data_IF_616054638090
#
_entry.id   IF_616054638090
#
_cell.length_a   1.000
_cell.length_b   1.000
_cell.length_c   1.000
_cell.angle_alpha   90.00
_cell.angle_beta   90.00
_cell.angle_gamma   90.00
#
_symmetry.space_group_name_H-M   'P 1'
#
loop_
_entity.id
_entity.type
_entity.pdbx_description
1 polymer ?
#
# COMPACT_ATOMS: atom_id res chain seq x y z
N UNK A 1 -17.13 -48.55 12.00
CA UNK A 1 -17.30 -47.95 11.08
C UNK A 1 -16.55 -46.32 11.58
N UNK A 2 -15.16 -45.86 10.40
CA UNK A 2 -15.07 -44.61 10.51
C UNK A 2 -15.94 -44.03 10.37
N UNK A 3 -15.81 -42.09 10.60
CA UNK A 3 -16.51 -41.70 10.04
C UNK A 3 -15.36 -40.31 9.81
N UNK A 4 -15.88 -39.80 8.41
CA UNK A 4 -14.68 -38.79 7.98
C UNK A 4 -15.56 -37.54 8.45
N UNK A 5 -14.44 -36.39 8.96
CA UNK A 5 -15.08 -35.19 8.83
C UNK A 5 -14.36 -34.37 8.09
N UNK A 6 -14.61 -33.18 7.32
CA UNK A 6 -13.79 -32.27 6.86
C UNK A 6 -14.63 -30.85 7.14
N UNK A 7 -13.57 -30.23 7.44
CA UNK A 7 -13.80 -28.98 8.25
C UNK A 7 -12.87 -27.82 7.33
N UNK A 8 -13.14 -26.35 7.24
CA UNK A 8 -12.30 -25.71 6.78
C UNK A 8 -12.01 -24.66 7.94
N UNK A 9 -10.50 -24.80 8.50
CA UNK A 9 -9.75 -24.35 8.91
C UNK A 9 -9.40 -22.61 8.90
N UNK A 10 -10.14 -21.25 9.58
CA UNK A 10 -9.95 -19.98 9.03
C UNK A 10 -9.07 -19.51 10.13
N UNK A 11 -8.31 -18.64 9.55
CA UNK A 11 -7.40 -17.15 10.40
C UNK A 11 -7.34 -16.20 9.75
N UNK A 12 -7.55 -14.96 10.51
CA UNK A 12 -7.25 -13.63 10.21
C UNK A 12 -6.73 -12.81 10.89
N UNK A 13 -6.01 -12.04 10.91
CA UNK A 13 -4.92 -11.06 11.37
C UNK A 13 -4.59 -9.69 10.76
N UNK A 14 -4.91 -8.82 11.48
CA UNK A 14 -4.63 -7.20 11.10
C UNK A 14 -3.81 -7.08 12.01
N UNK A 15 -2.76 -6.35 10.94
CA UNK A 15 -1.69 -5.51 11.11
C UNK A 15 -1.52 -4.31 10.47
N UNK A 16 -0.76 -3.25 10.91
CA UNK A 16 -0.32 -1.77 9.91
C UNK A 16 0.83 -2.66 9.53
N UNK A 17 0.68 -1.80 8.11
CA UNK A 17 2.14 -1.76 7.32
C UNK A 17 3.12 -1.28 7.52
N UNK A 18 4.12 -1.78 7.79
CA UNK A 18 5.66 -1.99 8.43
C UNK A 18 6.56 -0.97 6.92
N UNK A 19 5.73 -0.91 5.42
CA UNK A 19 6.25 -0.39 4.69
C UNK A 19 5.49 0.66 3.55
N UNK A 20 6.16 1.52 3.27
CA UNK A 20 6.03 2.04 1.63
C UNK A 20 6.29 2.08 0.13
N UNK A 21 5.73 2.15 -0.12
CA UNK A 21 5.88 1.70 -1.72
C UNK A 21 5.80 3.18 -2.26
N UNK A 22 6.47 3.99 -2.54
CA UNK A 22 6.77 4.99 -3.44
C UNK A 22 6.70 5.06 -4.89
N UNK A 23 5.36 5.11 -5.51
CA UNK A 23 5.93 5.02 -7.84
C UNK A 23 6.00 6.57 -7.96
N UNK A 24 6.73 6.86 -8.54
CA UNK A 24 6.60 8.38 -9.53
C UNK A 24 7.32 8.00 -10.89
N UNK A 25 6.98 8.96 -11.66
CA UNK A 25 7.08 9.47 -13.05
C UNK A 25 7.71 10.44 -13.11
N UNK A 26 9.21 10.48 -13.85
CA UNK A 26 9.47 11.73 -14.16
C UNK A 26 9.47 12.10 -16.29
N UNK A 27 8.94 13.19 -16.01
CA UNK A 27 8.43 13.04 -17.55
C UNK A 27 9.18 14.32 -18.10
N UNK A 28 8.96 14.54 -19.69
CA UNK A 28 9.66 15.90 -19.86
C UNK A 28 8.84 15.96 -21.33
N UNK A 29 8.37 17.04 -21.78
CA UNK A 29 7.99 17.24 -23.27
C UNK A 29 8.57 19.07 -23.66
N UNK A 30 8.31 18.24 -24.76
CA UNK A 30 9.35 19.83 -25.68
C UNK A 30 9.52 19.21 -27.71
N UNK A 31 10.27 20.32 -27.79
CA UNK A 31 10.04 20.59 -29.52
C UNK A 31 10.86 19.37 -29.65
N UNK A 32 11.96 19.32 -28.99
CA UNK A 32 13.49 18.63 -29.22
C UNK A 32 13.43 17.06 -28.26
N UNK A 33 13.49 15.93 -28.91
CA UNK A 33 13.83 14.57 -28.80
C UNK A 33 15.21 14.45 -27.70
N UNK A 34 16.27 14.97 -27.76
CA UNK A 34 17.30 14.63 -27.28
C UNK A 34 17.35 15.80 -25.98
N UNK A 35 16.93 16.40 -26.19
CA UNK A 35 16.87 17.53 -24.36
C UNK A 35 15.94 17.04 -23.81
N UNK A 36 14.69 16.43 -24.45
CA UNK A 36 13.66 15.93 -23.43
C UNK A 36 13.97 14.74 -23.16
N UNK A 37 14.97 14.05 -23.85
CA UNK A 37 15.31 12.60 -23.10
C UNK A 37 16.49 12.75 -21.96
N UNK A 38 17.47 13.79 -22.37
CA UNK A 38 18.46 14.48 -21.37
C UNK A 38 18.30 14.86 -19.92
N UNK A 39 17.00 15.49 -20.12
CA UNK A 39 16.24 15.97 -18.88
C UNK A 39 16.06 14.90 -18.50
N UNK A 40 15.46 13.82 -18.41
CA UNK A 40 14.55 13.09 -17.92
C UNK A 40 15.93 12.18 -17.34
N UNK A 41 16.71 11.53 -18.12
CA UNK A 41 17.80 11.11 -17.59
C UNK A 41 18.17 11.59 -16.51
N UNK A 42 18.82 12.94 -16.60
CA UNK A 42 19.44 13.93 -15.66
C UNK A 42 18.73 13.66 -14.24
N UNK A 43 17.59 13.85 -14.52
CA UNK A 43 16.35 14.51 -12.94
C UNK A 43 17.03 12.63 -11.98
N UNK A 44 16.63 11.52 -13.33
CA UNK A 44 16.51 10.39 -12.74
C UNK A 44 17.48 10.58 -12.02
N UNK A 45 18.34 10.28 -12.44
CA UNK A 45 19.99 10.49 -12.12
C UNK A 45 19.87 10.88 -11.04
N UNK A 46 19.58 12.36 -10.40
CA UNK A 46 19.79 12.79 -9.35
C UNK A 46 18.83 12.49 -8.49
N UNK A 47 17.25 12.03 -8.85
CA UNK A 47 16.70 11.13 -7.09
C UNK A 47 17.17 10.09 -7.18
N UNK A 48 17.66 9.42 -8.09
CA UNK A 48 19.03 7.61 -7.58
C UNK A 48 19.91 8.53 -6.94
N UNK A 49 20.35 9.43 -6.72
CA UNK A 49 21.51 9.70 -5.85
C UNK A 49 20.78 10.04 -4.53
N UNK A 50 19.69 10.93 -4.13
CA UNK A 50 18.98 10.71 -3.33
C UNK A 50 18.62 10.05 -2.77
N UNK A 51 17.72 8.90 -3.13
CA UNK A 51 17.51 7.09 -3.02
C UNK A 51 18.42 6.66 -2.56
N UNK A 52 19.67 6.89 -2.98
CA UNK A 52 20.93 6.19 -2.50
C UNK A 52 21.55 6.54 -1.06
N UNK A 53 21.40 8.12 -1.16
CA UNK A 53 21.84 8.44 0.02
C UNK A 53 21.01 8.05 1.24
N UNK A 54 19.52 7.44 1.11
CA UNK A 54 18.71 6.89 1.96
C UNK A 54 18.70 5.41 2.37
N UNK A 55 19.57 5.25 1.26
CA UNK A 55 19.85 3.83 1.60
C UNK A 55 21.19 3.24 1.73
N UNK A 56 22.07 4.02 2.83
CA UNK A 56 23.01 3.58 2.95
C UNK A 56 23.69 1.80 3.40
N UNK A 57 24.06 1.33 2.13
CA UNK A 57 24.68 0.01 2.15
C UNK A 57 25.97 -0.14 3.61
N UNK A 58 25.79 -1.25 4.43
CA UNK A 58 27.33 -1.45 4.90
C UNK A 58 27.87 -2.20 3.93
N UNK A 59 29.70 -1.92 4.17
CA UNK A 59 30.63 -1.90 3.52
C UNK A 59 30.71 -3.68 2.85
N UNK A 60 29.88 -4.48 3.68
CA UNK A 60 29.53 -6.13 2.88
C UNK A 60 28.44 -6.33 1.77
N UNK A 61 28.21 -4.89 1.77
CA UNK A 61 27.02 -5.10 0.15
C UNK A 61 25.47 -5.51 0.83
N UNK A 62 25.46 -5.61 1.95
CA UNK A 62 24.38 -5.70 2.61
C UNK A 62 23.33 -4.85 3.08
N UNK A 63 22.05 -4.41 3.20
CA UNK A 63 21.87 -3.45 3.52
C UNK A 63 21.72 -3.15 5.37
N UNK A 64 21.93 -1.97 5.78
CA UNK A 64 22.20 -2.15 7.32
C UNK A 64 20.92 -2.54 7.92
N UNK A 65 20.93 -2.78 9.24
CA UNK A 65 19.76 -3.13 9.56
C UNK A 65 18.46 -2.16 10.03
N UNK A 66 18.90 -0.97 9.90
CA UNK A 66 18.16 0.65 10.39
C UNK A 66 18.46 1.84 8.56
N UNK A 67 18.00 0.43 7.65
CA UNK A 67 17.85 1.71 6.26
C UNK A 67 16.43 1.90 6.19
N UNK A 68 16.16 3.36 5.57
CA UNK A 68 15.02 3.92 4.93
C UNK A 68 14.72 3.27 3.71
N UNK A 69 15.20 3.36 3.16
CA UNK A 69 15.03 2.47 1.57
C UNK A 69 15.54 1.29 1.36
N UNK A 70 14.62 0.30 1.13
CA UNK A 70 15.05 -1.24 1.04
C UNK A 70 15.02 -1.20 -0.13
N UNK A 71 14.43 -0.67 -1.01
CA UNK A 71 14.50 -1.34 -2.99
C UNK A 71 14.63 0.41 -3.54
N UNK A 72 15.26 -0.22 -4.63
CA UNK A 72 15.14 1.00 -5.84
C UNK A 72 15.00 0.35 -7.06
N UNK A 73 13.64 0.06 -7.84
CA UNK A 73 13.52 -0.77 -9.37
C UNK A 73 13.27 0.78 -9.82
N UNK A 74 13.31 0.81 -11.41
CA UNK A 74 13.50 1.65 -12.27
C UNK A 74 12.92 0.97 -13.71
N UNK A 75 11.72 1.87 -14.70
CA UNK A 75 12.26 1.37 -15.86
C UNK A 75 12.67 1.84 -16.77
N UNK A 76 12.51 0.87 -17.77
CA UNK A 76 13.24 1.75 -19.49
C UNK A 76 12.86 3.26 -19.36
N UNK A 77 13.86 4.07 -19.94
CA UNK A 77 13.44 5.08 -20.99
C UNK A 77 12.48 5.07 -22.43
N UNK A 78 11.11 5.61 -21.92
CA UNK A 78 10.23 5.43 -22.69
C UNK A 78 10.07 7.42 -23.26
N UNK A 79 10.04 7.22 -24.78
CA UNK A 79 9.65 8.20 -26.16
C UNK A 79 8.65 7.82 -26.64
N UNK A 80 7.92 9.01 -26.62
CA UNK A 80 6.46 8.89 -27.34
C UNK A 80 6.66 10.42 -28.47
N UNK A 81 6.28 10.25 -29.62
CA UNK A 81 5.94 11.78 -30.10
C UNK A 81 4.20 11.98 -30.27
N UNK A 82 4.05 13.10 -30.15
CA UNK A 82 2.66 13.47 -30.90
C UNK A 82 2.73 14.93 -32.00
N UNK A 83 1.74 15.11 -32.94
CA UNK A 83 1.60 16.32 -33.21
C UNK A 83 -0.16 17.11 -32.89
N UNK A 84 0.14 18.16 -32.16
CA UNK A 84 -1.01 18.56 -31.65
C UNK A 84 -2.16 19.51 -32.48
N UNK A 85 -3.02 19.64 -32.70
CA UNK A 85 -3.56 20.31 -33.85
C UNK A 85 -4.50 21.55 -33.05
N UNK A 86 -4.03 22.64 -33.56
CA UNK A 86 -5.30 24.02 -33.45
C UNK A 86 -6.64 23.79 -33.51
N UNK A 87 -7.43 24.56 -32.98
CA UNK A 87 -9.31 24.49 -33.01
C UNK A 87 -9.21 24.60 -34.09
N UNK A 88 -8.50 25.09 -34.98
CA UNK A 88 -8.83 24.76 -36.65
C UNK A 88 -8.57 23.92 -37.72
N UNK A 89 -8.39 22.60 -36.67
CA UNK A 89 -7.75 21.27 -37.20
C UNK A 89 -6.38 21.64 -37.85
N UNK A 90 -5.86 22.75 -37.70
CA UNK A 90 -4.10 22.97 -38.13
C UNK A 90 -3.28 22.37 -37.09
N UNK A 91 -2.10 21.25 -38.18
CA UNK A 91 -1.29 20.72 -37.42
C UNK A 91 -0.27 21.42 -36.75
N UNK A 92 0.34 21.24 -35.54
CA UNK A 92 0.94 22.16 -34.81
C UNK A 92 2.45 21.52 -34.89
N UNK A 93 3.75 22.32 -34.62
CA UNK A 93 4.58 21.79 -34.24
C UNK A 93 4.84 20.51 -33.38
N UNK A 94 5.72 19.30 -33.84
CA UNK A 94 5.56 17.98 -33.24
C UNK A 94 6.06 18.11 -31.84
N UNK A 95 5.85 17.57 -31.03
CA UNK A 95 5.84 17.44 -29.71
C UNK A 95 6.44 16.33 -29.00
N UNK A 96 7.59 15.94 -28.52
CA UNK A 96 8.01 14.96 -27.80
C UNK A 96 8.29 14.60 -26.26
N UNK A 97 7.45 13.91 -25.88
CA UNK A 97 7.70 13.14 -24.35
C UNK A 97 8.94 12.15 -24.40
N UNK A 98 8.94 12.07 -23.02
CA UNK A 98 10.28 11.37 -22.78
C UNK A 98 9.49 11.21 -21.06
N UNK A 99 9.68 9.77 -20.71
CA UNK A 99 9.00 9.36 -19.27
C UNK A 99 9.92 8.26 -18.96
N UNK A 100 10.50 8.22 -17.32
CA UNK A 100 10.82 7.62 -16.51
C UNK A 100 10.47 7.04 -15.39
N UNK A 101 9.76 5.73 -15.35
CA UNK A 101 9.28 5.62 -14.16
C UNK A 101 9.91 4.85 -12.96
N UNK A 102 9.99 5.50 -11.48
CA UNK A 102 10.59 4.76 -10.35
C UNK A 102 9.65 4.18 -9.33
N UNK A 103 10.52 3.24 -8.85
CA UNK A 103 9.39 2.30 -7.53
C UNK A 103 10.61 2.45 -6.30
N UNK A 104 10.39 2.67 -5.25
CA UNK A 104 11.18 2.95 -3.90
C UNK A 104 10.51 2.40 -2.85
N UNK A 105 10.98 1.21 -2.42
CA UNK A 105 10.06 0.81 -0.83
C UNK A 105 11.05 1.58 0.09
N UNK A 106 9.81 1.75 0.64
CA UNK A 106 10.31 2.58 2.15
C UNK A 106 10.24 1.98 3.43
N UNK A 107 10.77 1.76 4.55
CA UNK A 107 10.96 0.51 5.78
C UNK A 107 10.23 2.53 6.64
N UNK A 108 10.97 3.41 6.67
CA UNK A 108 11.07 4.53 7.57
C UNK A 108 9.82 5.52 6.74
N UNK A 109 8.70 5.41 7.07
CA UNK A 109 7.94 6.20 7.22
C UNK A 109 7.66 7.63 7.10
N UNK A 110 8.22 8.33 8.29
CA UNK A 110 8.72 9.70 8.26
C UNK A 110 9.79 9.87 7.50
N UNK A 111 10.33 9.38 7.14
CA UNK A 111 11.52 9.47 5.80
C UNK A 111 10.76 9.61 4.61
N UNK A 112 9.76 8.79 3.73
CA UNK A 112 8.93 8.60 2.90
C UNK A 112 8.22 9.94 3.01
N UNK A 113 7.44 10.84 3.88
CA UNK A 113 6.83 11.45 4.62
C UNK A 113 7.30 12.85 3.72
N UNK A 114 9.06 13.29 4.57
CA UNK A 114 10.00 13.74 3.87
C UNK A 114 10.28 14.28 2.23
N UNK A 115 10.77 12.68 1.80
CA UNK A 115 10.79 12.76 0.75
C UNK A 115 9.76 12.92 -0.48
N UNK A 116 8.58 12.85 0.17
CA UNK A 116 7.21 13.32 -1.03
C UNK A 116 6.76 15.13 -0.95
N UNK A 117 7.35 15.54 0.61
CA UNK A 117 7.27 16.87 0.32
C UNK A 117 8.58 17.65 -0.50
N UNK A 118 9.56 16.90 -0.85
CA UNK A 118 10.37 17.30 -1.45
C UNK A 118 10.37 17.23 -2.51
N UNK A 119 9.70 16.08 -3.11
CA UNK A 119 9.59 15.95 -4.34
C UNK A 119 8.22 16.38 -5.35
N UNK A 120 7.28 17.54 -4.79
CA UNK A 120 6.26 18.15 -5.03
C UNK A 120 6.81 19.19 -5.41
N UNK A 121 8.02 19.32 -4.88
CA UNK A 121 9.08 20.92 -5.85
C UNK A 121 9.32 20.99 -6.97
N UNK A 122 9.36 19.48 -7.61
CA UNK A 122 10.15 19.48 -8.69
C UNK A 122 9.05 19.10 -9.94
N UNK A 123 8.65 20.16 -10.97
CA UNK A 123 8.01 20.44 -11.88
C UNK A 123 7.93 19.22 -12.96
N UNK A 124 8.56 18.34 -13.22
CA UNK A 124 8.85 16.83 -14.16
C UNK A 124 8.92 16.01 -13.27
N UNK A 125 8.32 16.20 -11.94
CA UNK A 125 8.05 14.58 -11.50
C UNK A 125 6.51 14.33 -10.89
N UNK A 126 6.09 13.90 -11.55
CA UNK A 126 4.47 12.92 -10.99
C UNK A 126 4.59 11.65 -10.03
N UNK A 127 3.96 12.04 -8.75
CA UNK A 127 3.92 11.17 -7.74
C UNK A 127 2.70 10.18 -8.17
N UNK A 128 3.17 8.80 -8.88
CA UNK A 128 1.50 7.96 -9.05
C UNK A 128 0.88 7.59 -8.21
N UNK A 129 1.89 6.60 -7.30
CA UNK A 129 0.86 6.10 -6.16
C UNK A 129 1.95 6.36 -4.79
N UNK A 130 1.46 5.68 -3.34
CA UNK A 130 2.23 5.34 -2.20
C UNK A 130 1.44 3.93 -2.15
N UNK A 131 1.93 2.73 -2.35
CA UNK A 131 1.17 2.04 -1.96
C UNK A 131 1.61 1.13 -0.63
N UNK A 132 1.15 0.64 -0.04
CA UNK A 132 1.36 -0.07 1.47
C UNK A 132 1.57 -1.47 1.65
N UNK A 133 2.46 -1.99 2.54
CA UNK A 133 3.00 -3.58 1.99
C UNK A 133 3.76 -3.82 3.43
N UNK A 134 3.49 -5.27 3.70
CA UNK A 134 4.38 -6.39 5.04
C UNK A 134 5.32 -6.44 4.25
N UNK A 135 6.66 -6.24 4.72
CA UNK A 135 7.78 -6.48 4.76
C UNK A 135 8.43 -7.78 4.51
N UNK A 136 9.30 -8.74 4.02
CA UNK A 136 8.97 -9.70 3.56
C UNK A 136 9.14 -10.91 4.87
N UNK A 137 9.96 -10.39 5.54
CA UNK A 137 10.15 -11.11 7.07
C UNK A 137 8.80 -10.82 8.08
N UNK A 138 8.14 -9.50 8.02
CA UNK A 138 7.06 -9.45 8.30
C UNK A 138 5.74 -10.64 8.05
N UNK A 139 5.95 -10.89 6.55
CA UNK A 139 4.78 -11.53 6.02
C UNK A 139 4.98 -13.23 6.24
N UNK A 140 6.73 -13.46 6.04
CA UNK A 140 6.90 -14.88 6.42
C UNK A 140 6.37 -15.17 8.25
N UNK A 141 6.66 -14.45 8.60
CA UNK A 141 6.30 -14.91 10.34
C UNK A 141 4.69 -14.87 10.97
N UNK A 142 3.87 -13.77 9.96
CA UNK A 142 2.61 -13.48 9.82
C UNK A 142 2.04 -14.98 9.03
N UNK A 143 2.06 -14.90 8.18
CA UNK A 143 1.86 -16.56 7.15
C UNK A 143 2.17 -18.11 8.30
N UNK A 144 3.23 -17.78 8.90
CA UNK A 144 3.69 -19.06 9.42
C UNK A 144 2.97 -19.40 10.57
N UNK A 145 2.32 -18.15 11.52
CA UNK A 145 1.33 -18.04 12.05
C UNK A 145 -0.54 -18.16 12.42
N UNK A 146 -0.63 -17.65 11.01
CA UNK A 146 -2.25 -17.75 10.26
C UNK A 146 -1.94 -18.93 10.21
N UNK A 147 -1.35 -19.90 9.41
CA UNK A 147 -1.86 -21.45 8.80
C UNK A 147 -1.66 -22.42 10.66
N UNK A 148 -0.80 -22.03 11.49
CA UNK A 148 -1.20 -22.47 12.95
C UNK A 148 -2.58 -22.49 13.61
N UNK A 149 -2.97 -21.00 13.21
CA UNK A 149 -4.38 -20.38 13.86
C UNK A 149 -5.50 -21.18 12.62
N UNK A 150 -5.12 -21.33 11.69
CA UNK A 150 -6.87 -22.40 10.78
C UNK A 150 -6.31 -23.49 10.99
N UNK A 151 -5.36 -24.19 11.23
CA UNK A 151 -5.41 -25.51 11.49
C UNK A 151 -5.91 -25.66 13.69
N UNK A 152 -5.72 -25.16 13.77
CA UNK A 152 -6.69 -24.94 15.32
C UNK A 152 -7.63 -24.71 15.31
N UNK A 153 -7.96 -23.69 14.48
CA UNK A 153 -9.24 -23.59 14.03
C UNK A 153 -10.48 -24.89 13.61
N UNK A 154 -9.81 -25.31 12.63
CA UNK A 154 -10.19 -26.73 11.76
C UNK A 154 -10.19 -27.68 12.71
N UNK A 155 -9.55 -27.96 13.60
CA UNK A 155 -9.11 -28.60 15.02
C UNK A 155 -10.35 -28.56 15.93
N UNK A 156 -10.53 -27.42 16.21
CA UNK A 156 -11.38 -26.99 17.41
C UNK A 156 -12.87 -27.70 16.58
N UNK A 157 -13.27 -27.00 15.46
CA UNK A 157 -14.25 -27.45 15.10
C UNK A 157 -14.46 -28.79 14.91
N UNK A 158 -13.69 -29.57 14.44
CA UNK A 158 -13.83 -31.52 14.10
C UNK A 158 -13.95 -31.88 15.67
N UNK A 159 -13.16 -31.09 16.56
CA UNK A 159 -13.86 -32.01 17.82
C UNK A 159 -15.12 -31.72 18.31
N UNK A 160 -15.68 -30.10 18.20
CA UNK A 160 -16.95 -29.80 18.34
C UNK A 160 -18.05 -31.14 17.63
N UNK A 161 -18.00 -31.07 16.37
CA UNK A 161 -18.82 -32.05 15.65
C UNK A 161 -18.53 -33.23 15.88
N UNK A 162 -17.48 -34.18 16.68
CA UNK A 162 -17.00 -35.51 16.84
C UNK A 162 -17.84 -35.68 18.47
N UNK A 163 -17.65 -34.68 19.55
CA UNK A 163 -18.10 -35.10 20.66
C UNK A 163 -19.32 -34.84 20.86
N UNK A 164 -20.58 -34.12 19.96
CA UNK A 164 -22.36 -34.73 19.46
C UNK A 164 -22.27 -36.16 19.35
N UNK A 165 -21.37 -37.01 18.97
CA UNK A 165 -21.38 -38.34 18.87
C UNK A 165 -20.78 -38.93 19.50
N UNK A 166 -19.99 -38.53 20.29
CA UNK A 166 -19.06 -39.70 21.28
C UNK A 166 -18.10 -40.20 20.47
N UNK A 167 -17.25 -39.54 19.87
CA UNK A 167 -16.12 -39.49 19.22
C UNK A 167 -15.06 -38.82 18.96
N UNK A 168 -13.86 -39.39 19.32
CA UNK A 168 -12.66 -38.78 19.08
C UNK A 168 -12.60 -38.38 17.49
N UNK A 169 -11.65 -37.08 17.25
CA UNK A 169 -11.11 -36.94 15.65
C UNK A 169 -9.58 -36.63 15.64
N UNK A 170 -8.65 -37.23 14.60
CA UNK A 170 -7.26 -37.09 14.38
C UNK A 170 -7.45 -36.72 13.47
N UNK A 171 -6.73 -35.81 12.93
CA UNK A 171 -6.15 -35.32 11.49
C UNK A 171 -5.75 -36.32 10.72
N UNK A 172 -5.66 -36.37 9.44
CA UNK A 172 -5.34 -37.63 8.33
C UNK A 172 -5.19 -36.62 6.78
N UNK A 173 -5.27 -35.97 6.43
CA UNK A 173 -4.80 -34.97 5.62
C UNK A 173 -5.40 -33.37 5.40
N UNK A 174 -4.52 -32.32 5.88
CA UNK A 174 -4.32 -31.24 5.77
C UNK A 174 -3.66 -30.44 4.29
N UNK A 175 -4.93 -29.76 3.75
CA UNK A 175 -4.75 -28.83 2.33
C UNK A 175 -4.90 -27.61 2.99
N UNK A 176 -3.75 -26.91 2.25
CA UNK A 176 -3.64 -25.37 2.28
C UNK A 176 -3.97 -24.52 1.03
N UNK A 177 -5.26 -24.14 1.33
CA UNK A 177 -5.81 -23.85 0.41
C UNK A 177 -5.33 -21.75 -0.36
N UNK A 178 -3.97 -22.04 1.03
CA UNK A 178 -3.78 -20.10 0.60
C UNK A 178 -3.83 -19.30 1.20
N UNK A 179 -3.62 -17.83 0.82
CA UNK A 179 -3.82 -16.97 2.01
C UNK A 179 -4.11 -15.90 0.55
N UNK A 180 -4.93 -14.86 1.13
CA UNK A 180 -5.60 -13.29 0.83
C UNK A 180 -5.39 -12.36 1.82
N UNK A 181 -4.92 -11.33 1.04
CA UNK A 181 -4.65 -9.98 1.95
C UNK A 181 -5.19 -8.70 1.17
N UNK A 182 -6.02 -7.71 1.97
CA UNK A 182 -6.92 -6.73 2.05
C UNK A 182 -6.14 -5.50 2.72
N UNK A 183 -5.57 -4.79 2.14
CA UNK A 183 -5.52 -3.64 2.61
C UNK A 183 -6.46 -2.75 2.95
N UNK A 184 -6.78 -2.60 4.20
CA UNK A 184 -7.58 -2.04 4.80
C UNK A 184 -7.98 -0.43 5.48
N UNK A 185 -7.88 0.81 4.31
CA UNK A 185 -7.92 1.96 4.72
C UNK A 185 -8.91 2.41 5.31
N UNK A 186 -8.08 3.26 6.41
CA UNK A 186 -8.99 3.59 7.75
C UNK A 186 -10.21 4.11 6.58
N UNK A 187 -11.39 4.27 7.26
CA UNK A 187 -12.70 5.00 6.62
C UNK A 187 -12.20 6.77 6.88
N UNK A 188 -12.02 7.75 5.18
CA UNK A 188 -11.73 8.60 5.59
C UNK A 188 -13.09 9.22 6.20
N UNK A 189 -12.33 9.82 7.37
CA UNK A 189 -13.04 10.18 8.63
C UNK A 189 -14.19 11.80 7.85
N UNK A 190 -15.37 11.36 7.31
CA UNK A 190 -16.10 12.15 7.19
C UNK A 190 -15.97 13.16 7.89
N UNK A 191 -15.39 14.64 7.42
CA UNK A 191 -15.55 15.78 8.74
C UNK A 191 -16.91 16.19 8.26
N UNK A 192 -17.57 16.01 9.82
CA UNK A 192 -18.73 16.36 10.21
C UNK A 192 -19.04 18.23 10.14
N UNK A 193 -18.32 18.78 9.14
CA UNK A 193 -18.19 19.87 8.95
C UNK A 193 -18.17 20.07 7.51
N UNK A 194 -19.37 20.05 6.81
CA UNK A 194 -19.73 20.01 5.26
C UNK A 194 -20.43 19.40 4.81
N UNK A 195 -21.93 19.20 5.55
CA UNK A 195 -23.03 18.20 4.82
C UNK A 195 -24.25 19.80 5.27
N UNK A 196 -24.65 20.73 4.42
CA UNK A 196 -25.65 21.90 4.30
C UNK A 196 -26.45 20.56 3.62
N UNK A 197 -27.31 19.87 3.80
CA UNK A 197 -28.58 19.06 3.24
C UNK A 197 -29.53 20.42 2.70
N UNK A 198 -30.43 21.03 2.14
CA UNK A 198 -31.05 21.10 2.14
C UNK A 198 -31.32 22.50 0.95
N UNK A 199 -31.64 22.78 0.20
CA UNK A 199 -32.61 23.71 -0.82
C UNK A 199 -33.56 23.58 0.05
N UNK A 200 -33.97 25.29 0.78
CA UNK A 200 -35.22 25.29 1.46
C UNK A 200 -34.99 26.76 1.81
N UNK A 201 -35.36 27.86 1.44
CA UNK A 201 -36.00 29.53 1.51
C UNK A 201 -36.68 29.30 2.96
N UNK A 202 -36.02 30.11 3.97
CA UNK A 202 -36.74 30.83 4.80
C UNK A 202 -35.88 31.86 5.68
N UNK A 203 -35.65 33.19 5.23
CA UNK A 203 -35.80 34.03 6.44
C UNK A 203 -34.88 34.14 7.59
N UNK A 204 -33.74 34.70 7.92
CA UNK A 204 -34.17 36.24 9.02
C UNK A 204 -32.80 35.97 10.02
N UNK A 205 -32.06 37.13 10.30
CA UNK A 205 -31.66 37.56 11.46
C UNK A 205 -30.25 36.86 11.81
N UNK A 206 -29.61 38.21 11.31
CA UNK A 206 -27.81 37.94 12.13
C UNK A 206 -28.17 37.96 13.52
N UNK A 207 -26.68 37.38 13.63
CA UNK A 207 -25.56 37.41 14.85
C UNK A 207 -24.19 37.43 15.01
N UNK A 208 -23.71 38.52 14.49
CA UNK A 208 -22.37 38.94 14.90
C UNK A 208 -21.43 38.80 16.37
N UNK A 209 -20.54 37.65 16.94
CA UNK A 209 -20.52 37.86 18.02
C UNK A 209 -19.55 36.97 18.25
N UNK A 210 -17.98 37.43 18.22
CA UNK A 210 -17.09 36.13 18.88
C UNK A 210 -15.44 36.09 18.61
N UNK A 211 -14.68 37.07 18.52
CA UNK A 211 -13.53 36.51 18.15
C UNK A 211 -12.75 35.82 19.31
N UNK A 212 -12.34 34.85 19.16
CA UNK A 212 -11.17 34.12 19.67
C UNK A 212 -9.99 34.60 19.29
N UNK A 213 -9.04 33.86 19.72
CA UNK A 213 -7.36 33.93 18.78
C UNK A 213 -7.30 32.59 18.34
N UNK A 214 -7.74 32.69 17.50
CA UNK A 214 -7.42 31.37 15.88
C UNK A 214 -5.98 31.56 16.01
N UNK A 215 -5.24 31.02 16.66
CA UNK A 215 -3.91 30.64 16.18
C UNK A 215 -3.99 29.86 14.82
N UNK A 216 -3.53 29.88 13.61
CA UNK A 216 -4.18 29.21 12.85
C UNK A 216 -3.53 27.82 13.28
N UNK A 217 -3.91 26.33 13.11
CA UNK A 217 -2.76 25.47 13.22
C UNK A 217 -1.79 25.56 12.27
N UNK A 218 -1.12 25.78 12.68
CA UNK A 218 0.64 25.36 12.10
C UNK A 218 0.83 23.97 11.45
N UNK A 219 -0.03 24.24 10.19
CA UNK A 219 -0.28 23.26 9.05
C UNK A 219 1.88 22.69 9.15
N UNK A 220 1.92 21.98 9.86
CA UNK A 220 3.13 21.24 9.23
C UNK A 220 3.31 20.52 8.12
N UNK A 221 4.34 21.61 7.42
CA UNK A 221 4.38 21.80 5.94
C UNK A 221 5.00 20.13 5.43
N UNK A 222 4.93 19.36 6.19
CA UNK A 222 5.45 17.94 5.77
C UNK A 222 3.99 17.15 5.49
N UNK A 223 3.43 16.28 4.36
CA UNK A 223 2.68 15.30 3.99
C UNK A 223 2.57 14.48 4.88
N UNK A 224 1.72 14.38 6.39
CA UNK A 224 1.65 13.52 7.69
C UNK A 224 0.74 11.84 6.91
N UNK A 225 1.44 11.12 6.62
CA UNK A 225 1.52 9.85 6.10
C UNK A 225 1.41 8.50 7.21
N UNK A 226 -0.36 8.01 7.55
CA UNK A 226 -0.16 6.90 8.33
C UNK A 226 -0.79 6.11 7.60
N UNK A 227 0.14 4.69 7.78
CA UNK A 227 0.03 3.82 7.37
C UNK A 227 -1.12 3.17 8.11
N UNK A 228 -1.89 2.19 6.51
CA UNK A 228 -2.90 1.68 6.76
C UNK A 228 -2.83 0.26 7.47
N UNK A 229 -4.10 -0.32 7.92
CA UNK A 229 -4.37 -1.65 8.21
C UNK A 229 -4.02 -2.59 7.32
N UNK A 230 -3.37 -3.38 7.20
CA UNK A 230 -3.29 -5.00 6.59
C UNK A 230 -3.97 -6.02 7.25
N UNK A 231 -5.31 -6.35 6.56
CA UNK A 231 -6.13 -7.71 6.77
C UNK A 231 -5.60 -8.73 6.17
N UNK A 232 -4.65 -9.82 6.74
CA UNK A 232 -4.98 -10.99 6.02
C UNK A 232 -5.49 -12.67 6.12
N UNK A 233 -6.04 -12.96 5.20
CA UNK A 233 -6.85 -14.01 5.57
C UNK A 233 -6.18 -15.30 4.74
N UNK A 234 -6.20 -16.33 5.90
CA UNK A 234 -5.77 -17.99 5.49
C UNK A 234 -6.65 -18.76 6.03
N UNK A 235 -6.91 -19.49 4.64
CA UNK A 235 -8.32 -20.58 4.76
C UNK A 235 -7.23 -21.85 4.48
N UNK A 236 -8.24 -23.48 5.52
CA UNK A 236 -6.93 -24.56 5.17
C UNK A 236 -8.22 -25.81 5.47
N UNK A 237 -8.29 -26.87 4.00
CA UNK A 237 -9.05 -27.55 4.07
C UNK A 237 -8.64 -28.79 4.93
N UNK A 238 -9.04 -29.22 6.08
CA UNK A 238 -8.82 -30.34 6.74
C UNK A 238 -9.46 -31.65 7.16
N UNK A 239 -9.08 -32.69 6.83
CA UNK A 239 -9.90 -34.14 7.17
C UNK A 239 -9.79 -34.82 8.07
N UNK A 240 -11.07 -34.91 8.66
CA UNK A 240 -10.44 -35.93 10.22
C UNK A 240 -11.32 -37.24 9.91
N UNK A 241 -10.67 -38.11 10.84
CA UNK A 241 -10.62 -39.75 10.94
C UNK A 241 -11.69 -39.39 12.17
N UNK A 242 -12.25 -40.10 12.30
CA UNK A 242 -13.23 -40.19 13.91
C UNK A 242 -13.26 -41.62 14.43
N UNK A 243 -12.80 -41.92 15.65
CA UNK A 243 -12.74 -43.28 16.17
C UNK A 243 -13.68 -43.52 17.34
N UNK A 244 -14.53 -44.28 17.79
CA UNK A 244 -15.22 -44.37 19.34
C UNK A 244 -14.67 -44.04 20.51
N UNK A 245 -15.24 -42.93 21.26
CA UNK A 245 -14.55 -42.57 22.42
C UNK A 245 -14.29 -43.66 23.80
N UNK A 246 -13.30 -44.22 24.34
CA UNK A 246 -13.17 -44.94 24.91
C UNK A 246 -14.21 -45.04 26.19
#
# INVERSE_FOLDING_TARGET
>A
MDLKIRVKGESSITRLADQGVLRLTVESEGSELETVSKEVISRTNELRGLFKTLSPKTDDGTDAADVAVTKIASTILRTRNHTPHDKDNKSLPKVYQASMSLSIVFRDITQLSQVVGQLVTYSNVEINSIDWSLSETSQKALHSQMRREAVRDALSKANDIAGEVGREVYPVEIIDEGQSAVTQHPPAKRSLFGATAGFGSASGGGLFGGGGPSNPPEFSETLDLSPPDIQVTSLMDVEFQSFPGK
#
